data_IF_719969796008
#
_entry.id   IF_719969796008
#
_cell.length_a   1.000
_cell.length_b   1.000
_cell.length_c   1.000
_cell.angle_alpha   90.00
_cell.angle_beta   90.00
_cell.angle_gamma   90.00
#
_symmetry.space_group_name_H-M   'P 1'
#
loop_
_entity.id
_entity.type
_entity.pdbx_description
1 polymer ?
#
# COMPACT_ATOMS: atom_id res chain seq x y z
N UNK A 1 7.58 -3.31 15.07
CA UNK A 1 6.78 -2.69 14.27
C UNK A 1 6.04 -4.29 13.54
N UNK A 2 5.00 -4.03 13.52
CA UNK A 2 3.92 -5.80 13.50
C UNK A 2 4.36 -6.00 11.92
N UNK A 3 4.42 -6.79 11.40
CA UNK A 3 4.22 -7.67 9.81
C UNK A 3 3.39 -6.65 9.09
N UNK A 4 2.20 -6.58 9.70
CA UNK A 4 1.05 -6.15 8.87
C UNK A 4 1.04 -4.18 8.84
N UNK A 5 2.23 -3.41 9.60
CA UNK A 5 2.21 -2.05 9.35
C UNK A 5 2.37 -1.53 8.33
N UNK A 6 3.44 -2.28 7.84
CA UNK A 6 3.66 -1.22 5.95
C UNK A 6 2.66 -2.55 4.86
N UNK A 7 1.41 -3.28 5.01
CA UNK A 7 0.72 -3.66 4.61
C UNK A 7 -0.32 -2.49 4.75
N UNK A 8 -0.55 -2.54 5.59
CA UNK A 8 -1.50 -0.92 6.17
C UNK A 8 -0.93 0.39 5.53
N UNK A 9 0.36 0.72 5.93
CA UNK A 9 0.94 1.79 4.51
C UNK A 9 0.39 1.87 3.21
N UNK A 10 0.95 1.05 2.69
CA UNK A 10 0.97 0.75 1.41
C UNK A 10 -0.52 0.76 0.83
N UNK A 11 -1.76 0.34 1.76
CA UNK A 11 -3.21 0.20 1.39
C UNK A 11 -3.70 1.74 1.87
N UNK A 12 -2.82 2.67 2.83
CA UNK A 12 -3.51 4.31 2.62
C UNK A 12 -2.89 4.63 1.60
N UNK A 13 -1.59 4.43 1.21
CA UNK A 13 -1.10 5.28 -0.46
C UNK A 13 -1.87 4.98 -1.58
N UNK A 14 -2.35 3.72 -1.71
CA UNK A 14 -3.29 2.80 -2.85
C UNK A 14 -4.18 3.45 -2.46
N UNK A 15 -5.11 3.88 -1.85
CA UNK A 15 -6.47 4.32 -1.50
C UNK A 15 -6.51 5.90 -1.77
N UNK A 16 -5.03 6.53 -0.86
CA UNK A 16 -5.12 7.70 -1.18
C UNK A 16 -4.90 8.23 -3.24
N UNK A 17 -3.95 7.63 -3.73
CA UNK A 17 -4.12 7.87 -5.05
C UNK A 17 -5.04 7.59 -5.85
N UNK A 18 -6.06 6.63 -5.44
CA UNK A 18 -6.88 5.94 -6.14
C UNK A 18 -6.61 5.05 -7.20
N UNK A 19 -7.65 5.54 -8.66
CA UNK A 19 -7.16 4.31 -9.56
C UNK A 19 -6.13 4.96 -10.22
N UNK A 20 -4.80 3.96 -10.84
CA UNK A 20 -3.90 4.27 -11.38
C UNK A 20 -3.81 4.36 -12.84
N UNK A 21 -4.91 3.83 -13.28
CA UNK A 21 -5.16 4.72 -14.78
C UNK A 21 -5.84 5.98 -14.62
N UNK A 22 -6.21 6.61 -13.52
CA UNK A 22 -6.87 7.99 -13.55
C UNK A 22 -6.47 8.72 -12.43
N UNK A 23 -4.75 8.86 -12.61
CA UNK A 23 -4.33 9.92 -11.34
C UNK A 23 -4.35 11.24 -12.33
N UNK A 24 -4.34 11.60 -10.82
CA UNK A 24 -4.81 13.45 -11.34
C UNK A 24 -4.34 14.89 -10.64
N UNK A 25 -3.01 13.94 -9.62
CA UNK A 25 -2.39 15.09 -9.27
C UNK A 25 -1.11 14.30 -9.00
N UNK A 26 0.26 15.39 -8.78
CA UNK A 26 1.56 14.41 -8.83
C UNK A 26 1.27 14.10 -7.36
N UNK A 27 0.50 14.46 -6.13
CA UNK A 27 0.97 13.45 -4.95
C UNK A 27 0.39 12.63 -4.71
N UNK A 28 -1.01 12.07 -5.66
CA UNK A 28 -1.43 11.02 -6.18
C UNK A 28 -0.69 9.58 -6.68
N UNK A 29 -0.03 10.68 -8.11
CA UNK A 29 1.31 9.55 -8.62
C UNK A 29 2.35 9.28 -7.46
N UNK A 30 2.93 10.25 -6.69
CA UNK A 30 3.39 10.22 -5.94
C UNK A 30 3.26 9.16 -4.53
N UNK A 31 2.38 8.94 -4.31
CA UNK A 31 1.70 7.97 -3.31
C UNK A 31 1.61 6.85 -3.81
N UNK A 32 0.98 6.67 -5.09
CA UNK A 32 1.41 5.43 -5.94
C UNK A 32 2.82 4.71 -6.29
N UNK A 33 3.88 5.83 -6.24
CA UNK A 33 5.16 5.39 -6.68
C UNK A 33 5.79 5.13 -5.71
N UNK A 34 5.45 5.60 -4.24
CA UNK A 34 5.81 5.03 -2.66
C UNK A 34 5.40 4.20 -2.29
N UNK A 35 4.14 3.33 -2.79
CA UNK A 35 3.05 2.22 -2.63
C UNK A 35 4.31 1.23 -3.21
N UNK A 36 4.71 1.70 -4.49
CA UNK A 36 5.21 0.34 -5.29
C UNK A 36 6.89 -0.12 -4.51
N UNK A 37 7.51 1.41 -4.25
CA UNK A 37 8.59 1.13 -3.96
C UNK A 37 8.68 -0.03 -2.25
N UNK A 38 7.84 0.63 -1.60
CA UNK A 38 7.44 -0.39 -0.66
C UNK A 38 6.91 -1.37 -0.38
N UNK A 39 6.64 -2.20 -1.34
CA UNK A 39 6.05 -3.62 -2.14
C UNK A 39 7.23 -4.20 -2.70
N UNK A 40 7.95 -3.31 -3.54
CA UNK A 40 9.04 -4.32 -4.27
C UNK A 40 10.48 -4.32 -3.06
N UNK A 41 10.38 -3.67 -2.21
CA UNK A 41 11.41 -4.52 -1.03
C UNK A 41 10.95 -5.11 -0.89
N UNK A 42 9.66 -5.85 -0.44
CA UNK A 42 9.15 -7.09 -0.26
C UNK A 42 8.90 -8.34 -1.09
N UNK A 43 9.64 -7.85 -2.44
CA UNK A 43 9.19 -9.17 -3.69
C UNK A 43 8.12 -8.72 -4.09
N UNK A 44 7.15 -7.83 -4.08
CA UNK A 44 5.35 -8.17 -4.28
C UNK A 44 5.33 -6.71 -5.62
N UNK A 45 4.22 -7.15 -5.70
CA UNK A 45 3.98 -5.81 -6.86
C UNK A 45 2.86 -5.07 -5.61
N UNK A 46 2.47 -4.17 -5.56
CA UNK A 46 1.24 -3.50 -4.70
C UNK A 46 0.01 -3.78 -4.14
N UNK A 47 -0.54 -4.42 -5.58
CA UNK A 47 -1.66 -5.28 -5.52
C UNK A 47 -1.42 -6.70 -4.82
N UNK A 48 -0.46 -7.23 -4.61
CA UNK A 48 -0.37 -8.48 -4.54
C UNK A 48 0.22 -8.04 -2.77
N UNK A 49 0.73 -7.39 -2.31
CA UNK A 49 0.85 -6.88 -0.53
C UNK A 49 -0.69 -6.41 -0.35
N UNK A 50 -1.42 -5.68 -0.75
CA UNK A 50 -3.37 -5.95 -0.28
C UNK A 50 -3.58 -7.27 -0.13
N UNK A 51 -3.46 -7.80 -0.56
CA UNK A 51 -3.68 -9.57 -0.31
C UNK A 51 -3.44 -10.17 0.53
N UNK A 52 -2.12 -9.64 1.55
CA UNK A 52 -1.83 -10.12 2.48
C UNK A 52 -1.80 -9.36 3.71
N UNK A 53 -3.38 -8.85 3.42
CA UNK A 53 -3.61 -8.16 4.94
C UNK A 53 -4.34 -9.09 5.72
N UNK A 54 -4.13 -9.49 6.50
CA UNK A 54 -5.12 -10.22 7.17
C UNK A 54 -6.00 -9.39 8.05
N UNK A 55 -7.58 -9.29 7.39
CA UNK A 55 -9.07 -8.36 8.20
C UNK A 55 -9.08 -8.93 9.81
N UNK A 56 -8.83 -9.53 9.76
CA UNK A 56 -9.53 -10.21 11.07
C UNK A 56 -8.25 -9.81 12.35
N UNK A 57 -6.70 -9.22 11.94
CA UNK A 57 -6.47 -8.56 12.72
C UNK A 57 -6.68 -7.25 13.74
N UNK A 58 -6.79 -7.24 14.72
CA UNK A 58 -7.55 -6.04 15.50
C UNK A 58 -6.41 -4.75 16.09
N UNK A 59 -5.03 -5.02 15.32
CA UNK A 59 -3.61 -4.43 15.89
C UNK A 59 -2.71 -5.41 16.98
N UNK A 60 -1.85 -4.18 16.87
CA UNK A 60 -1.07 -5.04 17.99
C UNK A 60 -1.57 -5.77 19.47
N UNK A 61 -0.96 -6.54 20.21
CA UNK A 61 -1.49 -6.98 21.32
C UNK A 61 -1.06 -5.59 22.08
#
# INVERSE_FOLDING_TARGET
MHPQDWLLVVEALIRFAGNPRDLETPREERAYEIAEAIAAEQGLDPSEALQQINDEWSGPP
#
